data_IF_382869470279
#
_entry.id   IF_382869470279
#
_cell.length_a   1.000
_cell.length_b   1.000
_cell.length_c   1.000
_cell.angle_alpha   90.00
_cell.angle_beta   90.00
_cell.angle_gamma   90.00
#
_symmetry.space_group_name_H-M   'P 1'
#
loop_
_entity.id
_entity.type
_entity.pdbx_description
1 polymer ?
#
# COMPACT_ATOMS: atom_id res chain seq x y z
N UNK A 1 7.51 10.02 4.82
CA UNK A 1 7.37 9.05 3.87
C UNK A 1 8.67 9.15 2.96
N UNK A 2 9.26 8.00 2.26
CA UNK A 2 10.15 8.62 1.32
C UNK A 2 10.19 7.59 -0.03
N UNK A 3 10.51 8.63 -1.01
CA UNK A 3 10.24 7.74 -2.56
C UNK A 3 10.29 9.10 -3.40
N UNK A 4 9.48 8.77 -4.47
CA UNK A 4 9.46 7.64 -5.27
C UNK A 4 10.64 6.45 -5.66
N UNK A 5 11.81 7.46 -6.07
CA UNK A 5 12.91 6.84 -6.99
C UNK A 5 13.84 6.26 -5.51
N UNK A 6 14.62 6.82 -5.06
CA UNK A 6 15.22 6.73 -3.79
C UNK A 6 14.70 6.27 -2.44
N UNK A 7 14.72 5.47 -1.19
CA UNK A 7 14.86 5.51 -0.17
C UNK A 7 14.59 6.98 0.90
N UNK A 8 15.98 7.27 0.11
CA UNK A 8 16.47 8.54 1.19
C UNK A 8 15.45 10.07 0.84
N UNK A 9 15.81 10.09 -0.69
CA UNK A 9 13.86 11.11 -0.34
C UNK A 9 13.35 11.40 0.19
N UNK A 10 12.93 12.36 0.91
CA UNK A 10 11.78 12.37 2.18
C UNK A 10 11.27 13.30 1.57
N UNK A 11 9.54 12.66 1.67
CA UNK A 11 8.74 13.72 1.43
C UNK A 11 7.63 13.74 2.40
N UNK A 12 7.11 14.74 3.20
CA UNK A 12 6.19 15.22 4.08
C UNK A 12 5.15 14.32 3.70
N UNK A 13 4.26 13.68 4.66
CA UNK A 13 2.72 13.19 4.48
C UNK A 13 1.94 14.51 3.26
N UNK A 14 1.38 15.41 3.88
CA UNK A 14 1.03 16.72 3.69
C UNK A 14 1.42 16.91 1.55
N UNK A 15 2.53 16.36 1.50
CA UNK A 15 3.03 16.48 0.11
C UNK A 15 3.08 15.31 -0.36
N UNK A 16 3.08 14.33 0.14
CA UNK A 16 2.86 12.82 -0.67
C UNK A 16 1.98 13.15 -1.86
N UNK A 17 0.64 13.41 -2.40
CA UNK A 17 -0.15 13.49 -3.16
C UNK A 17 0.25 14.33 -4.26
N UNK A 18 1.08 15.67 -3.78
CA UNK A 18 1.44 16.54 -5.04
C UNK A 18 3.01 15.97 -5.82
N UNK A 19 3.90 15.68 -4.44
CA UNK A 19 5.02 14.37 -5.10
C UNK A 19 4.23 13.73 -6.28
N UNK A 20 3.49 12.87 -5.76
CA UNK A 20 3.75 11.83 -6.76
C UNK A 20 3.29 12.60 -7.92
N UNK A 21 2.30 13.27 -7.78
CA UNK A 21 1.61 14.29 -9.58
C UNK A 21 2.96 15.02 -10.44
N UNK A 22 3.83 15.17 -9.48
CA UNK A 22 5.00 16.01 -10.15
C UNK A 22 6.22 15.08 -10.58
N UNK A 23 6.36 14.00 -9.60
CA UNK A 23 7.15 12.82 -10.63
C UNK A 23 6.39 12.00 -11.50
N UNK A 24 4.93 12.09 -11.61
CA UNK A 24 4.18 10.92 -12.70
C UNK A 24 4.80 11.80 -14.25
N UNK A 25 4.30 13.52 -13.88
CA UNK A 25 4.35 14.40 -15.01
C UNK A 25 5.82 14.28 -15.69
N UNK A 26 6.81 14.38 -14.44
CA UNK A 26 8.06 14.42 -15.15
C UNK A 26 8.59 13.06 -15.71
N UNK A 27 7.65 11.95 -15.58
CA UNK A 27 8.20 10.43 -15.52
C UNK A 27 7.58 10.10 -17.21
N UNK A 28 6.41 10.57 -17.35
CA UNK A 28 5.32 10.36 -18.31
C UNK A 28 5.53 11.02 -19.12
N UNK A 29 5.41 12.41 -19.23
CA UNK A 29 5.58 13.41 -20.30
C UNK A 29 3.91 14.10 -19.89
N UNK A 30 2.95 13.41 -19.38
CA UNK A 30 1.72 13.40 -19.10
C UNK A 30 1.04 14.40 -18.22
N UNK A 31 -0.07 15.04 -18.51
CA UNK A 31 -0.63 16.21 -17.45
C UNK A 31 -2.16 15.09 -16.71
N UNK A 32 -2.25 14.44 -17.72
CA UNK A 32 -3.79 13.82 -17.35
C UNK A 32 -3.53 12.00 -16.70
N UNK A 33 -3.66 11.91 -16.02
CA UNK A 33 -3.89 9.97 -15.02
C UNK A 33 -5.00 9.06 -16.26
N UNK A 34 -4.43 8.61 -16.60
CA UNK A 34 -5.40 7.38 -17.27
C UNK A 34 -5.79 6.30 -16.30
N UNK A 35 -7.12 5.91 -16.29
CA UNK A 35 -7.38 5.16 -16.23
C UNK A 35 -8.46 3.87 -17.22
N UNK A 36 -8.58 2.70 -16.43
CA UNK A 36 -8.49 1.59 -17.02
C UNK A 36 -9.41 0.49 -16.60
N UNK A 37 -10.25 -0.03 -16.93
CA UNK A 37 -11.32 -1.21 -16.39
C UNK A 37 -9.90 -2.50 -16.76
N UNK A 38 -10.24 -3.23 -15.68
CA UNK A 38 -9.52 -4.92 -14.89
C UNK A 38 -10.40 -5.94 -15.56
N UNK A 39 -9.97 -6.64 -16.70
CA UNK A 39 -10.76 -7.15 -17.85
C UNK A 39 -10.82 -8.38 -16.23
N UNK A 40 -12.45 -8.85 -16.37
CA UNK A 40 -13.06 -10.33 -15.11
C UNK A 40 -13.04 -9.43 -13.71
N UNK A 41 -13.31 -8.13 -14.00
CA UNK A 41 -13.02 -7.57 -12.54
C UNK A 41 -14.27 -6.07 -12.48
N UNK A 42 -14.91 -6.13 -11.03
CA UNK A 42 -15.70 -4.83 -11.16
C UNK A 42 -15.08 -4.07 -10.96
N UNK A 43 -14.09 -3.24 -11.17
CA UNK A 43 -13.25 -2.57 -10.94
C UNK A 43 -12.47 -1.47 -11.84
N UNK A 44 -11.86 -0.43 -11.79
CA UNK A 44 -10.75 0.18 -12.52
C UNK A 44 -9.62 0.64 -11.55
N UNK A 45 -8.35 0.56 -12.70
CA UNK A 45 -6.95 0.75 -12.00
C UNK A 45 -6.90 2.26 -12.64
N UNK A 46 -5.97 3.14 -11.99
CA UNK A 46 -5.70 4.35 -13.06
C UNK A 46 -4.03 4.18 -12.86
N UNK A 47 -3.26 5.68 -13.61
CA UNK A 47 -2.17 6.47 -12.53
C UNK A 47 -2.34 6.76 -11.42
N UNK A 48 -0.97 6.00 -10.33
CA UNK A 48 -0.90 6.43 -9.25
C UNK A 48 -2.10 5.47 -8.47
N UNK A 49 -2.17 4.25 -8.65
CA UNK A 49 -3.31 2.57 -7.85
C UNK A 49 -2.02 1.75 -7.48
N UNK A 50 -2.14 2.20 -6.30
CA UNK A 50 -1.18 1.22 -5.52
C UNK A 50 -1.43 -0.45 -5.51
N UNK A 51 -0.86 -0.75 -6.13
CA UNK A 51 -0.34 -2.67 -6.75
C UNK A 51 0.33 -3.48 -5.37
N UNK A 52 0.96 -2.91 -4.62
CA UNK A 52 1.94 -3.81 -3.87
C UNK A 52 1.95 -2.60 -2.58
N UNK A 53 1.55 -3.24 -1.67
CA UNK A 53 1.25 -2.46 -0.19
C UNK A 53 1.68 -3.87 1.14
N UNK A 54 2.95 -3.64 1.25
CA UNK A 54 3.57 -4.85 2.35
C UNK A 54 4.50 -3.95 3.36
N UNK A 55 4.18 -4.84 4.66
CA UNK A 55 4.87 -4.60 5.78
C UNK A 55 5.69 -5.46 5.69
N UNK A 56 7.68 -5.25 5.45
CA UNK A 56 8.33 -5.91 5.49
C UNK A 56 8.80 -5.59 6.84
N UNK A 57 10.05 -6.31 6.82
CA UNK A 57 11.02 -6.12 7.95
C UNK A 57 12.32 -5.37 7.32
N UNK A 58 12.26 -4.55 8.33
CA UNK A 58 13.54 -3.37 7.95
C UNK A 58 14.12 -3.29 9.88
N UNK A 59 14.86 -2.72 10.07
CA UNK A 59 14.94 -2.37 11.92
C UNK A 59 14.39 -1.79 12.48
N UNK A 60 13.56 -0.74 11.82
CA UNK A 60 12.09 -0.53 12.43
C UNK A 60 10.87 -0.72 12.12
N UNK A 61 11.06 -2.16 12.02
CA UNK A 61 9.49 -2.75 12.09
C UNK A 61 9.65 -3.55 13.38
N UNK A 62 11.00 -3.77 13.82
CA UNK A 62 11.05 -4.45 15.04
C UNK A 62 10.67 -3.60 16.39
N UNK A 63 10.08 -2.48 16.16
CA UNK A 63 9.30 -1.77 17.19
C UNK A 63 8.03 -1.89 17.61
N UNK A 64 7.84 -2.47 18.45
CA UNK A 64 6.32 -3.32 18.34
C UNK A 64 4.72 -1.97 18.08
N UNK A 65 5.54 -0.87 19.08
CA UNK A 65 4.40 0.04 18.84
C UNK A 65 4.02 0.51 17.61
N UNK A 66 4.96 0.37 16.79
CA UNK A 66 4.38 0.56 14.79
C UNK A 66 3.48 -0.88 14.69
N UNK A 67 3.88 -1.78 14.88
CA UNK A 67 3.36 -2.87 14.47
C UNK A 67 1.90 -2.86 15.28
N UNK A 68 1.75 -2.52 16.53
CA UNK A 68 0.83 -2.50 17.16
C UNK A 68 -0.35 -1.32 16.60
N UNK A 69 0.45 -0.29 16.26
CA UNK A 69 -0.60 1.02 15.12
C UNK A 69 -1.37 0.53 14.07
N UNK A 70 -0.29 -0.47 13.67
CA UNK A 70 -1.16 -0.76 12.21
C UNK A 70 -1.50 -1.82 12.56
N UNK A 71 -2.09 -2.89 13.58
CA UNK A 71 -2.66 -3.40 13.73
C UNK A 71 -3.90 -2.76 14.40
N UNK A 72 -3.97 -1.68 15.09
CA UNK A 72 -5.24 -0.75 15.73
C UNK A 72 -6.29 -0.46 14.62
N UNK A 73 -5.13 0.18 13.35
CA UNK A 73 -5.21 0.81 12.76
C UNK A 73 -6.43 0.10 11.50
N UNK A 74 -6.10 -0.81 11.33
CA UNK A 74 -6.42 -2.56 10.78
C UNK A 74 -8.06 -3.09 11.56
N UNK A 75 -7.33 -3.22 12.52
CA UNK A 75 -9.18 -3.06 13.65
C UNK A 75 -10.09 -1.82 13.70
N UNK A 76 -10.15 -0.84 13.70
CA UNK A 76 -10.41 0.46 13.49
C UNK A 76 -11.32 0.50 12.20
N UNK A 77 -10.51 0.00 10.74
CA UNK A 77 -11.10 0.40 9.85
C UNK A 77 -11.94 -1.00 9.61
N UNK A 78 -11.61 -2.33 9.60
CA UNK A 78 -12.60 -3.52 9.49
C UNK A 78 -13.90 -2.87 10.66
N UNK A 79 -13.83 -2.22 11.34
CA UNK A 79 -15.45 -2.01 12.62
C UNK A 79 -15.73 -1.46 11.71
N UNK A 80 -15.68 -0.18 11.05
CA UNK A 80 -15.85 0.45 10.13
C UNK A 80 -16.43 0.39 8.78
N UNK A 81 -16.09 -1.22 8.37
CA UNK A 81 -16.24 -1.57 7.19
C UNK A 81 -15.42 -1.80 6.20
N UNK A 82 -14.61 -0.84 6.09
CA UNK A 82 -13.22 -0.55 5.47
C UNK A 82 -12.81 -1.78 5.40
N UNK A 83 -11.90 -1.48 3.82
CA UNK A 83 -10.98 -2.80 3.32
C UNK A 83 -10.07 -2.48 2.26
N UNK A 84 -9.01 -2.85 2.11
CA UNK A 84 -7.67 -2.69 1.41
C UNK A 84 -8.35 -3.14 -0.21
N UNK A 85 -8.45 -2.35 -0.98
CA UNK A 85 -9.09 -2.34 -2.38
C UNK A 85 -8.35 -3.85 -3.23
N UNK A 86 -9.13 -4.06 -3.95
CA UNK A 86 -8.97 -5.23 -4.04
C UNK A 86 -8.01 -5.28 -5.31
N UNK A 87 -7.51 -4.29 -6.02
CA UNK A 87 -6.42 -4.28 -6.43
C UNK A 87 -4.83 -4.38 -6.61
N UNK A 88 -4.89 -4.27 -5.12
CA UNK A 88 -4.14 -3.87 -4.06
C UNK A 88 -3.45 -5.61 -3.38
N UNK A 89 -2.73 -5.96 -3.95
CA UNK A 89 -1.82 -6.60 -3.25
C UNK A 89 -1.28 -6.53 -2.10
N UNK A 90 -1.50 -7.00 -0.97
CA UNK A 90 -0.99 -6.88 0.64
C UNK A 90 -0.25 -8.36 1.05
N UNK A 91 0.70 -7.76 1.78
CA UNK A 91 1.20 -8.65 2.37
C UNK A 91 2.20 -8.20 4.05
N UNK A 92 2.07 -9.13 4.96
CA UNK A 92 2.99 -8.99 6.12
C UNK A 92 3.95 -10.14 6.14
N UNK A 93 5.26 -9.88 6.30
CA UNK A 93 6.99 -9.92 6.51
C UNK A 93 7.36 -9.76 7.82
N UNK A 94 7.04 -9.94 8.88
CA UNK A 94 7.75 -9.61 9.96
C UNK A 94 9.11 -9.65 10.17
N UNK A 95 10.05 -9.05 11.09
CA UNK A 95 11.33 -9.87 10.68
C UNK A 95 11.82 -11.24 11.59
N UNK A 96 11.22 -11.34 12.60
CA UNK A 96 11.02 -12.48 13.48
C UNK A 96 9.61 -12.93 13.80
N UNK A 97 9.66 -14.27 14.71
CA UNK A 97 7.91 -14.86 15.06
C UNK A 97 7.76 -13.76 16.41
N UNK A 98 8.93 -13.21 17.32
CA UNK A 98 8.15 -12.15 18.49
C UNK A 98 6.93 -11.22 17.78
N UNK A 99 7.21 -10.94 16.53
CA UNK A 99 6.45 -9.86 16.21
C UNK A 99 4.91 -10.71 15.65
N UNK A 100 4.54 -11.56 15.34
CA UNK A 100 3.46 -12.60 15.14
C UNK A 100 3.37 -12.67 16.78
N UNK A 101 4.12 -13.37 17.23
CA UNK A 101 3.46 -13.88 18.87
C UNK A 101 2.87 -12.51 19.51
N UNK A 102 2.96 -11.31 19.81
CA UNK A 102 2.81 -9.64 20.00
C UNK A 102 1.19 -9.11 19.41
N UNK A 103 1.30 -9.24 18.45
CA UNK A 103 0.25 -9.40 17.90
C UNK A 103 -1.09 -9.91 17.66
N UNK A 104 -0.65 -11.65 17.95
CA UNK A 104 -1.67 -12.69 18.35
C UNK A 104 -2.12 -12.47 20.14
N UNK A 105 -1.26 -11.90 20.75
CA UNK A 105 -1.63 -12.27 22.18
C UNK A 105 -2.51 -10.72 22.08
N UNK A 106 -2.44 -9.70 21.21
CA UNK A 106 -2.84 -8.42 21.03
C UNK A 106 -4.28 -8.62 20.52
N UNK A 107 -4.33 -9.64 19.46
CA UNK A 107 -5.95 -9.95 18.64
C UNK A 107 -6.09 -9.28 17.53
N UNK A 108 -4.67 -8.52 16.96
CA UNK A 108 -4.56 -7.64 16.03
C UNK A 108 -4.28 -8.52 14.56
N UNK A 109 -3.58 -9.86 14.70
CA UNK A 109 -3.25 -10.31 13.11
C UNK A 109 -4.61 -10.66 12.96
N UNK A 110 -5.75 -10.96 13.29
CA UNK A 110 -7.11 -11.31 12.82
C UNK A 110 -7.24 -10.15 11.70
N UNK A 111 -7.14 -9.23 12.73
CA UNK A 111 -7.58 -7.30 11.56
C UNK A 111 -6.67 -7.53 10.61
N UNK A 112 -5.52 -7.35 10.38
CA UNK A 112 -4.48 -7.63 9.65
C UNK A 112 -5.13 -8.33 8.33
N UNK A 113 -5.40 -9.68 8.82
CA UNK A 113 -5.45 -10.67 7.89
C UNK A 113 -6.81 -10.92 7.14
N UNK A 114 -7.82 -9.65 7.51
CA UNK A 114 -9.19 -9.53 7.08
C UNK A 114 -8.79 -8.24 5.77
N UNK A 115 -7.67 -7.66 6.03
CA UNK A 115 -7.30 -6.65 5.10
C UNK A 115 -6.36 -6.93 4.16
N UNK A 116 -6.26 -8.68 4.28
CA UNK A 116 -4.97 -9.36 3.20
C UNK A 116 -3.69 -9.06 3.76
N UNK A 117 -3.09 -8.49 4.92
CA UNK A 117 -2.07 -8.57 5.16
C UNK A 117 -1.54 -9.88 6.05
N UNK A 118 -1.81 -10.98 4.94
CA UNK A 118 -1.29 -12.31 5.71
C UNK A 118 0.54 -12.72 5.74
N UNK A 119 0.04 -13.36 6.92
CA UNK A 119 2.08 -13.21 6.95
C UNK A 119 2.97 -14.41 5.96
N UNK A 120 3.25 -13.52 5.19
CA UNK A 120 3.79 -14.59 3.76
C UNK A 120 5.16 -15.29 3.99
N UNK A 121 6.06 -14.75 5.36
CA UNK A 121 7.31 -15.24 5.43
C UNK A 121 7.75 -14.48 6.77
N UNK A 122 8.62 -14.71 7.11
CA UNK A 122 9.73 -13.59 8.12
C UNK A 122 11.17 -13.48 7.13
N UNK A 123 11.71 -12.17 7.49
CA UNK A 123 12.54 -11.37 6.84
C UNK A 123 12.19 -10.35 5.81
N UNK A 124 13.35 -10.33 4.74
CA UNK A 124 13.30 -8.98 3.74
C UNK A 124 12.82 -10.36 2.43
N UNK A 125 11.08 -10.60 2.62
CA UNK A 125 10.97 -11.18 1.44
C UNK A 125 10.56 -10.45 0.22
N UNK A 126 9.95 -9.09 0.37
CA UNK A 126 9.79 -8.39 -0.57
C UNK A 126 10.91 -7.72 -0.97
N UNK A 127 12.04 -7.61 -0.72
CA UNK A 127 12.97 -6.60 -0.80
C UNK A 127 13.74 -7.72 -1.99
N UNK A 128 13.85 -9.15 -2.03
CA UNK A 128 14.42 -9.65 -3.04
C UNK A 128 13.17 -9.92 -3.85
N UNK A 129 12.62 -9.67 -4.28
CA UNK A 129 11.12 -9.95 -5.40
C UNK A 129 10.25 -10.83 -5.40
N UNK A 130 10.02 -10.95 -3.80
CA UNK A 130 9.27 -12.65 -3.63
C UNK A 130 7.80 -12.29 -2.97
N UNK A 131 7.59 -10.80 -3.26
CA UNK A 131 6.33 -10.50 -3.24
C UNK A 131 5.33 -11.18 -4.13
N UNK A 132 6.02 -12.33 -4.99
CA UNK A 132 5.14 -12.93 -5.92
C UNK A 132 4.28 -12.26 -6.84
N UNK A 133 4.02 -12.56 -8.30
CA UNK A 133 3.18 -12.13 -9.25
C UNK A 133 1.70 -11.48 -9.03
N UNK A 134 1.68 -10.46 -9.54
CA UNK A 134 0.22 -9.60 -8.94
C UNK A 134 -0.57 -10.40 -10.63
N UNK A 135 -1.84 -10.13 -9.94
CA UNK A 135 -3.15 -10.96 -10.81
C UNK A 135 -2.88 -10.79 -12.16
N UNK A 136 -3.01 -11.98 -12.70
CA UNK A 136 -3.14 -11.56 -14.19
C UNK A 136 -3.86 -10.86 -15.25
N UNK A 137 -4.88 -10.42 -14.48
CA UNK A 137 -5.80 -9.37 -15.12
C UNK A 137 -5.56 -7.59 -14.64
N UNK A 138 -4.72 -8.12 -13.65
CA UNK A 138 -4.29 -6.53 -13.19
C UNK A 138 -2.97 -6.76 -14.02
N UNK A 139 -1.91 -7.66 -14.01
CA UNK A 139 -0.59 -7.38 -15.11
C UNK A 139 -0.85 -7.13 -16.43
N UNK A 140 -2.06 -7.55 -16.83
CA UNK A 140 -1.89 -6.94 -18.55
C UNK A 140 -2.94 -6.36 -18.49
N UNK A 141 -3.71 -5.31 -17.87
CA UNK A 141 -4.29 -3.57 -17.83
C UNK A 141 -2.68 -3.07 -17.45
N UNK A 142 -2.32 -3.26 -16.29
CA UNK A 142 -1.07 -2.28 -16.54
C UNK A 142 -0.25 -2.11 -17.59
N UNK A 143 0.44 -2.84 -17.77
CA UNK A 143 1.10 -3.38 -19.08
C UNK A 143 0.87 -2.26 -20.45
N UNK A 144 -0.79 -3.17 -21.18
CA UNK A 144 -1.42 -3.03 -22.22
C UNK A 144 -1.42 -0.78 -21.95
N UNK A 145 -1.79 -0.68 -20.97
CA UNK A 145 -2.17 0.94 -20.97
C UNK A 145 -0.83 1.32 -20.67
N UNK A 146 0.30 1.10 -19.98
CA UNK A 146 1.10 1.88 -19.50
C UNK A 146 1.08 2.24 -18.40
N UNK A 147 0.52 1.90 -17.36
CA UNK A 147 -0.14 2.30 -16.29
C UNK A 147 0.78 2.92 -15.41
N UNK A 148 1.47 4.04 -14.65
CA UNK A 148 2.12 4.81 -14.01
C UNK A 148 1.71 4.43 -12.09
N UNK A 149 1.94 2.70 -12.19
CA UNK A 149 1.49 2.10 -11.08
C UNK A 149 2.23 2.06 -9.81
N UNK A 150 1.73 1.96 -8.44
CA UNK A 150 2.74 2.67 -7.29
C UNK A 150 2.96 1.53 -6.48
N UNK A 151 3.84 1.41 -5.48
CA UNK A 151 3.87 0.57 -3.98
C UNK A 151 4.00 1.18 -3.22
N UNK A 152 3.72 0.60 -1.93
CA UNK A 152 3.79 1.34 -0.47
C UNK A 152 4.80 0.49 0.54
N UNK A 153 5.59 0.07 1.10
CA UNK A 153 6.88 -0.48 1.17
C UNK A 153 7.01 -0.31 2.94
N UNK A 154 6.73 -1.04 3.83
CA UNK A 154 7.50 -0.53 5.26
C UNK A 154 8.93 -0.51 5.80
N UNK A 155 9.55 -1.14 4.76
CA UNK A 155 10.93 -1.73 4.84
C UNK A 155 11.38 -1.93 3.36
N UNK A 156 12.29 -1.46 2.90
CA UNK A 156 13.39 -1.64 1.32
C UNK A 156 14.13 -0.92 1.60
N UNK A 157 15.20 -0.78 1.11
CA UNK A 157 16.40 0.22 0.36
C UNK A 157 16.94 0.11 -0.60
N UNK A 158 16.49 -1.37 -1.73
CA UNK A 158 16.56 -1.20 -2.89
C UNK A 158 15.13 -1.39 -3.77
N UNK A 159 14.90 -0.06 -4.59
CA UNK A 159 13.68 0.36 -5.08
C UNK A 159 13.40 0.03 -6.26
N UNK A 160 14.65 -0.03 -7.40
CA UNK A 160 14.77 -0.19 -8.41
C UNK A 160 14.89 -1.60 -9.09
N UNK A 161 13.66 -2.15 -9.72
CA UNK A 161 13.44 -3.24 -10.43
C UNK A 161 13.24 -4.52 -9.65
N UNK A 162 13.48 -4.06 -8.11
CA UNK A 162 13.45 -5.47 -7.14
C UNK A 162 12.25 -5.91 -6.39
N UNK A 163 11.29 -4.85 -6.82
CA UNK A 163 9.89 -5.10 -6.03
C UNK A 163 8.89 -5.95 -7.48
N UNK A 164 8.84 -5.06 -8.25
CA UNK A 164 8.08 -6.08 -9.75
C UNK A 164 8.12 -4.35 -10.74
N UNK A 165 8.06 -5.41 -12.00
CA UNK A 165 8.89 -5.15 -13.06
C UNK A 165 7.80 -3.71 -13.38
N UNK A 166 6.55 -4.04 -12.52
CA UNK A 166 5.08 -3.31 -13.15
C UNK A 166 5.07 -2.56 -12.29
N UNK A 167 5.56 -1.78 -11.36
CA UNK A 167 5.83 -0.10 -10.48
C UNK A 167 6.64 0.42 -10.89
N UNK A 168 6.72 1.45 -11.16
CA UNK A 168 7.23 2.59 -11.30
C UNK A 168 7.63 3.79 -10.19
N UNK A 169 7.07 3.99 -9.32
CA UNK A 169 7.18 4.58 -8.09
C UNK A 169 6.84 4.17 -6.84
N UNK A 170 7.74 3.78 -5.71
CA UNK A 170 8.11 3.04 -4.60
C UNK A 170 8.01 3.93 -3.24
N UNK A 171 7.13 4.03 -2.54
CA UNK A 171 7.17 4.64 -1.24
C UNK A 171 8.07 3.84 0.08
N UNK A 172 8.20 4.22 0.55
CA UNK A 172 8.96 3.89 2.20
C UNK A 172 7.46 4.65 2.82
N UNK A 173 6.97 4.12 3.76
CA UNK A 173 6.37 4.05 4.83
C UNK A 173 6.28 3.35 5.88
N UNK A 174 5.58 3.87 7.00
CA UNK A 174 5.53 3.46 8.08
C UNK A 174 4.55 2.32 8.14
N UNK A 175 4.20 1.15 8.59
CA UNK A 175 3.33 0.02 8.73
C UNK A 175 1.53 0.36 9.02
N UNK A 176 1.40 1.52 9.85
CA UNK A 176 0.26 2.08 10.07
C UNK A 176 -0.04 2.87 8.74
N UNK A 177 0.78 3.58 8.05
CA UNK A 177 0.70 4.28 6.36
C UNK A 177 0.43 3.59 5.26
N UNK A 178 1.06 2.40 5.64
CA UNK A 178 1.20 1.23 4.21
C UNK A 178 -0.27 0.29 4.76
N UNK A 179 -0.91 0.29 5.71
CA UNK A 179 -2.41 0.20 5.75
C UNK A 179 -3.33 0.93 5.60
N UNK A 180 -3.27 2.33 5.56
CA UNK A 180 -3.63 3.34 5.32
C UNK A 180 -3.60 3.56 3.51
N UNK A 181 -2.64 3.19 3.10
CA UNK A 181 -2.56 3.16 1.76
C UNK A 181 -3.23 2.03 0.75
N UNK A 182 -3.71 0.93 1.29
CA UNK A 182 -4.01 0.01 1.20
C UNK A 182 -5.54 -0.15 1.14
N UNK A 183 -6.13 0.48 1.72
CA UNK A 183 -6.97 1.40 1.98
C UNK A 183 -7.72 2.14 1.00
N UNK A 184 -6.85 2.78 1.18
CA UNK A 184 -6.95 4.08 0.02
C UNK A 184 -6.82 3.65 -1.39
N UNK A 185 -6.17 2.81 -1.90
CA UNK A 185 -5.75 2.20 -2.72
C UNK A 185 -5.09 2.97 -4.47
N UNK A 186 -4.75 4.84 -4.31
CA UNK A 186 -4.28 5.39 -4.98
C UNK A 186 -2.99 6.77 -3.94
N UNK A 187 -2.09 6.44 -4.63
CA UNK A 187 -0.95 7.64 -4.34
C UNK A 187 -1.18 9.29 -4.21
N UNK A 188 -2.68 9.68 -5.25
CA UNK A 188 -2.81 10.30 -5.36
C UNK A 188 -4.27 11.39 -3.84
N UNK A 189 -4.23 10.62 -3.03
CA UNK A 189 -5.05 10.63 -1.73
C UNK A 189 -4.33 11.29 -1.03
N UNK A 190 -4.96 12.46 -0.35
CA UNK A 190 -4.23 13.17 0.98
C UNK A 190 -4.47 12.38 2.04
N UNK A 191 -3.93 11.51 2.71
CA UNK A 191 -4.01 10.69 4.07
C UNK A 191 -3.83 11.99 4.88
N UNK A 192 -3.59 13.07 4.81
CA UNK A 192 -4.04 13.89 5.81
C UNK A 192 -4.15 14.76 6.34
N UNK A 193 -5.65 15.16 5.10
CA UNK A 193 -6.88 15.87 5.20
C UNK A 193 -8.13 14.75 4.90
N UNK A 194 -7.97 14.22 4.08
CA UNK A 194 -8.67 12.26 3.63
C UNK A 194 -9.03 11.83 5.10
N UNK A 195 -10.26 12.43 5.37
CA UNK A 195 -10.98 11.51 6.30
C UNK A 195 -11.65 10.25 6.40
N UNK A 196 -10.26 9.37 5.65
CA UNK A 196 -10.72 7.66 5.32
C UNK A 196 -12.04 7.26 6.12
N UNK A 197 -12.28 7.91 7.31
CA UNK A 197 -13.16 7.76 8.68
C UNK A 197 -14.89 8.67 8.42
N UNK A 198 -14.67 9.36 7.38
CA UNK A 198 -15.98 10.25 7.15
C UNK A 198 -16.53 9.49 6.00
N UNK A 199 -16.35 8.65 5.43
CA UNK A 199 -17.44 7.94 4.06
C UNK A 199 -18.35 6.76 4.95
N UNK A 200 -19.39 6.73 4.55
CA UNK A 200 -20.40 8.02 4.03
C UNK A 200 -21.11 8.76 5.51
N UNK A 201 -21.47 10.11 5.33
CA UNK A 201 -22.60 10.46 6.35
C UNK A 201 -22.97 9.67 7.58
N UNK A 202 -24.08 9.50 8.34
CA UNK A 202 -24.96 8.70 8.51
C UNK A 202 -26.44 9.00 7.41
N UNK A 203 -26.55 9.85 6.96
CA UNK A 203 -27.41 10.67 6.00
C UNK A 203 -27.22 9.85 4.43
N UNK A 204 -25.83 9.49 4.44
CA UNK A 204 -25.72 8.87 2.73
C UNK A 204 -25.83 7.53 3.53
N UNK A 205 -26.29 6.70 4.24
CA UNK A 205 -26.60 5.50 4.37
C UNK A 205 -28.05 5.09 3.68
N UNK A 206 -28.68 5.86 3.54
CA UNK A 206 -30.47 5.82 3.63
C UNK A 206 -30.94 6.75 2.37
N UNK A 207 -29.70 6.37 1.30
CA UNK A 207 -30.59 6.88 -0.20
C UNK A 207 -30.04 5.67 -1.08
#
# INVERSE_FOLDING_TARGET
ISGPKRPQDKVLLTDAAQNFKENFEKNTNRNDFLKTKVNNADFEIQDGSILIAAITSCTNTSNPNVLIGAGLLAKKACELGLNSKPWVKTSLAPGSQVVTDYLERAGLNTYLDKLGFNLVGYGCTTCIGNSGPLAENISESVSKNNLYSVSVLSGNRNFEGRISPLVKANYLASPPLVVAYAIAGNMQIDLYNCLLYTSPSPRDRYI
#
